data_IF_562773689635
#
_entry.id   IF_562773689635
#
_cell.length_a   1.000
_cell.length_b   1.000
_cell.length_c   1.000
_cell.angle_alpha   90.00
_cell.angle_beta   90.00
_cell.angle_gamma   90.00
#
_symmetry.space_group_name_H-M   'P 1'
#
loop_
_entity.id
_entity.type
_entity.pdbx_description
1 polymer ?
#
# COMPACT_ATOMS: atom_id res chain seq x y z
N UNK A 1 16.71 3.36 12.00
CA UNK A 1 15.29 3.26 11.16
C UNK A 1 15.37 1.96 11.80
N UNK A 2 13.82 1.39 12.37
CA UNK A 2 13.22 0.54 12.59
C UNK A 2 11.71 0.25 11.96
N UNK A 3 10.95 -0.76 11.63
CA UNK A 3 10.04 -1.42 11.14
C UNK A 3 9.25 -2.09 12.40
N UNK A 4 7.97 -1.44 13.01
CA UNK A 4 7.49 -1.81 14.13
C UNK A 4 6.26 -2.15 14.22
N UNK A 5 6.23 -3.49 14.27
CA UNK A 5 4.69 -4.49 13.67
C UNK A 5 4.83 -4.90 15.33
N UNK A 6 3.64 -5.30 15.79
CA UNK A 6 2.70 -5.76 17.04
C UNK A 6 1.60 -6.04 16.55
N UNK A 7 1.58 -7.25 16.43
CA UNK A 7 0.53 -8.31 16.49
C UNK A 7 -0.67 -8.10 17.42
N UNK A 8 -1.65 -8.37 16.96
CA UNK A 8 -2.51 -8.21 18.38
C UNK A 8 -3.22 -9.96 18.29
N UNK A 9 -2.91 -10.57 17.23
CA UNK A 9 -3.64 -11.92 17.03
C UNK A 9 -2.95 -12.74 16.35
N UNK A 10 -2.33 -14.00 16.91
CA UNK A 10 -1.64 -14.65 16.11
C UNK A 10 -2.11 -15.49 15.09
N UNK A 11 -3.15 -16.05 14.88
CA UNK A 11 -4.11 -16.24 13.83
C UNK A 11 -3.98 -15.85 12.57
N UNK A 12 -4.41 -14.60 13.15
CA UNK A 12 -5.06 -13.50 11.89
C UNK A 12 -3.64 -12.56 11.21
N UNK A 13 -2.84 -12.41 12.20
CA UNK A 13 -1.68 -11.45 11.93
C UNK A 13 -2.21 -9.64 12.28
N UNK A 14 -3.19 -9.41 12.59
CA UNK A 14 -3.70 -8.34 12.46
C UNK A 14 -3.17 -7.44 13.74
N UNK A 15 -2.32 -5.89 13.10
CA UNK A 15 -1.66 -5.47 14.25
C UNK A 15 -2.72 -5.08 15.06
N UNK A 16 -2.40 -5.08 16.54
CA UNK A 16 -2.74 -4.32 17.86
C UNK A 16 -2.76 -2.81 17.72
N UNK A 17 -3.48 -2.11 17.00
CA UNK A 17 -4.31 -0.57 17.13
C UNK A 17 -3.83 0.16 18.26
N UNK A 18 -4.13 -0.32 19.44
CA UNK A 18 -3.76 0.56 20.21
C UNK A 18 -2.52 0.22 20.62
N UNK A 19 -1.86 -0.72 21.32
CA UNK A 19 -0.79 -1.22 21.30
C UNK A 19 0.70 -0.60 20.25
N UNK A 20 0.83 -0.93 19.11
CA UNK A 20 1.10 -0.07 17.94
C UNK A 20 1.28 1.09 18.39
N UNK A 21 -0.39 2.34 18.98
CA UNK A 21 0.25 3.68 18.61
C UNK A 21 0.79 3.65 19.65
N UNK A 22 0.48 3.17 21.31
CA UNK A 22 1.67 3.29 22.49
C UNK A 22 3.25 2.79 22.34
N UNK A 23 3.26 1.83 21.31
CA UNK A 23 5.04 1.81 21.21
C UNK A 23 5.35 2.00 20.29
N UNK A 24 4.81 3.38 19.45
CA UNK A 24 5.11 3.89 18.44
C UNK A 24 5.65 5.21 19.32
N UNK A 25 4.44 5.69 20.19
CA UNK A 25 5.34 7.18 20.71
C UNK A 25 6.38 6.99 21.81
N UNK A 26 6.51 5.55 22.29
CA UNK A 26 7.62 5.63 22.83
C UNK A 26 8.86 5.28 22.15
N UNK A 27 9.22 4.24 20.93
CA UNK A 27 10.24 4.75 20.32
C UNK A 27 10.75 5.81 19.63
N UNK A 28 9.51 6.57 19.55
CA UNK A 28 9.83 8.32 19.15
C UNK A 28 10.44 8.88 20.23
N UNK A 29 9.96 8.58 21.00
CA UNK A 29 10.38 9.48 22.10
C UNK A 29 11.78 9.36 22.30
N UNK A 30 12.09 7.52 22.49
CA UNK A 30 13.73 7.50 22.54
C UNK A 30 14.62 7.99 21.32
N UNK A 31 14.07 8.68 20.40
CA UNK A 31 15.05 9.06 19.11
C UNK A 31 14.84 8.06 18.24
N UNK A 32 14.13 7.02 17.94
CA UNK A 32 14.03 6.44 16.88
C UNK A 32 13.00 6.60 15.65
N UNK A 33 13.82 6.60 14.25
CA UNK A 33 12.80 6.73 13.02
C UNK A 33 12.07 5.42 12.79
N UNK A 34 10.82 5.60 13.35
CA UNK A 34 9.85 4.66 12.99
C UNK A 34 8.77 4.39 12.05
N UNK A 35 9.33 3.34 10.82
CA UNK A 35 8.23 2.69 10.14
C UNK A 35 7.04 1.73 10.64
N UNK A 36 6.27 2.20 10.43
CA UNK A 36 4.88 1.89 11.38
C UNK A 36 3.79 0.17 10.80
N UNK A 37 4.05 -0.95 10.86
CA UNK A 37 2.77 -1.37 9.87
C UNK A 37 1.65 -1.32 11.17
N UNK A 38 0.31 -1.00 10.24
CA UNK A 38 -1.01 -0.94 10.66
C UNK A 38 -2.00 -1.34 9.99
N UNK A 39 -2.80 -1.34 10.25
CA UNK A 39 -4.55 -1.30 10.00
C UNK A 39 -4.97 -0.46 8.58
N UNK A 40 -5.47 -1.15 7.70
CA UNK A 40 -5.90 0.29 6.63
C UNK A 40 -7.25 1.16 7.31
N UNK A 41 -6.91 1.28 8.68
CA UNK A 41 -7.52 2.53 9.03
C UNK A 41 -7.30 4.41 8.88
N UNK A 42 -8.18 4.93 8.18
CA UNK A 42 -7.58 6.32 8.16
C UNK A 42 -6.81 7.37 9.18
N UNK A 43 -8.05 6.93 10.37
CA UNK A 43 -8.23 7.81 11.74
C UNK A 43 -6.56 7.17 12.12
N UNK A 44 -6.33 5.68 12.27
CA UNK A 44 -5.29 5.59 13.37
C UNK A 44 -3.84 6.15 12.61
N UNK A 45 -4.21 5.81 11.42
CA UNK A 45 -2.59 6.61 10.20
C UNK A 45 -2.40 7.80 10.74
N UNK A 46 -3.46 8.92 10.33
CA UNK A 46 -2.99 10.14 11.58
C UNK A 46 -2.84 9.79 12.74
N UNK A 47 -3.26 9.22 13.66
CA UNK A 47 -2.55 9.21 15.21
C UNK A 47 -1.01 8.52 15.19
N UNK A 48 -1.15 7.93 14.32
CA UNK A 48 0.27 7.74 14.58
C UNK A 48 1.47 8.48 13.36
N UNK A 49 0.87 9.13 12.87
CA UNK A 49 1.84 10.63 12.35
C UNK A 49 1.60 11.60 13.28
N UNK A 50 0.82 11.40 13.94
CA UNK A 50 0.92 12.07 15.26
C UNK A 50 2.31 12.42 16.38
N UNK A 51 2.11 10.87 16.09
CA UNK A 51 3.30 9.78 17.15
C UNK A 51 4.30 10.13 17.01
N UNK A 52 4.49 10.54 15.75
CA UNK A 52 6.24 10.54 15.02
C UNK A 52 6.43 10.30 14.64
N UNK A 53 5.53 8.67 13.85
CA UNK A 53 6.19 7.82 12.73
C UNK A 53 6.75 8.42 11.66
N UNK A 54 7.67 7.94 10.82
CA UNK A 54 8.77 8.31 9.94
C UNK A 54 8.26 7.88 8.34
N UNK A 55 7.27 7.08 8.48
CA UNK A 55 6.09 6.21 7.48
C UNK A 55 5.20 5.07 7.79
N UNK A 56 4.22 5.35 7.14
CA UNK A 56 3.09 4.88 7.58
C UNK A 56 2.72 3.61 6.67
N UNK A 57 2.40 2.44 7.25
CA UNK A 57 2.94 1.04 6.50
C UNK A 57 1.42 0.33 6.73
N UNK A 58 0.31 0.59 6.23
CA UNK A 58 -0.88 -0.31 5.93
C UNK A 58 -0.82 -1.29 5.09
N UNK A 59 -1.63 -2.39 5.86
CA UNK A 59 -1.69 -3.17 5.35
C UNK A 59 -2.83 -3.24 4.37
N UNK A 60 -2.50 -4.40 3.01
CA UNK A 60 -3.39 -4.24 1.72
C UNK A 60 -4.76 -5.47 2.69
N UNK A 61 -4.36 -6.37 3.48
CA UNK A 61 -4.92 -7.87 3.72
C UNK A 61 -4.03 -8.19 4.50
N UNK A 62 -4.24 -9.27 5.49
CA UNK A 62 -3.57 -10.38 6.22
C UNK A 62 -2.17 -10.55 5.84
N UNK A 63 -1.02 -10.63 7.04
CA UNK A 63 0.11 -10.88 6.22
C UNK A 63 -0.17 -12.29 5.71
N UNK A 64 0.82 -12.42 4.41
CA UNK A 64 0.88 -13.81 3.73
C UNK A 64 -0.43 -14.83 3.21
N UNK A 65 -1.28 -13.77 3.35
CA UNK A 65 -3.06 -14.25 2.58
C UNK A 65 -2.90 -13.80 1.21
N UNK A 66 -2.18 -13.08 0.55
CA UNK A 66 -2.16 -12.92 -0.88
C UNK A 66 -3.36 -12.36 -1.36
N UNK A 67 -4.19 -12.16 -0.87
CA UNK A 67 -5.69 -11.25 -1.42
C UNK A 67 -5.85 -10.56 -2.24
N UNK A 68 -4.52 -9.71 -1.76
CA UNK A 68 -4.22 -8.13 -2.72
C UNK A 68 -5.12 -7.20 -1.99
N UNK A 69 -5.43 -6.05 -2.94
CA UNK A 69 -5.85 -4.44 -1.81
C UNK A 69 -7.73 -4.75 -1.85
N UNK A 70 -7.87 -5.16 -0.65
CA UNK A 70 -9.03 -5.58 -0.33
C UNK A 70 -10.05 -3.75 0.15
N UNK A 71 -9.25 -2.74 0.50
CA UNK A 71 -9.88 -1.63 0.65
C UNK A 71 -9.17 -0.36 0.17
N UNK A 72 -9.52 -0.16 -1.26
CA UNK A 72 -9.42 0.96 -1.89
C UNK A 72 -9.33 2.42 -1.61
N UNK A 73 -10.43 2.45 -1.06
CA UNK A 73 -10.80 3.61 -0.52
C UNK A 73 -9.91 4.24 0.58
N UNK A 74 -9.71 3.33 1.77
CA UNK A 74 -9.10 3.46 2.60
C UNK A 74 -7.84 3.95 2.45
N UNK A 75 -7.11 3.00 2.19
CA UNK A 75 -5.46 3.34 1.36
C UNK A 75 -5.66 4.73 0.14
N UNK A 76 -6.53 5.32 -0.36
CA UNK A 76 -6.44 6.01 -1.13
C UNK A 76 -6.39 7.22 -0.13
N UNK A 77 -7.55 7.58 0.80
CA UNK A 77 -7.42 8.42 2.05
C UNK A 77 -6.14 8.39 2.70
N UNK A 78 -5.45 7.36 3.02
CA UNK A 78 -4.47 7.40 4.12
C UNK A 78 -3.31 7.96 3.27
N UNK A 79 -3.12 7.90 1.88
CA UNK A 79 -2.19 8.55 0.96
C UNK A 79 -2.09 10.19 0.84
N UNK A 80 -3.77 10.29 0.52
CA UNK A 80 -4.05 11.77 0.68
C UNK A 80 -4.13 12.63 2.08
N UNK A 81 -4.05 12.04 2.78
CA UNK A 81 -4.25 12.89 4.03
C UNK A 81 -2.76 13.03 4.78
N UNK A 82 -1.67 12.13 4.29
CA UNK A 82 -0.47 11.81 5.27
C UNK A 82 0.38 12.41 4.05
N UNK A 83 1.55 13.57 4.82
CA UNK A 83 2.65 13.95 4.23
C UNK A 83 3.62 12.64 4.08
N UNK A 84 3.99 11.72 5.34
CA UNK A 84 4.93 10.96 5.10
C UNK A 84 4.85 9.80 3.92
N UNK A 85 6.04 8.97 3.60
CA UNK A 85 5.47 7.57 2.63
C UNK A 85 4.33 6.75 3.60
N UNK A 86 3.88 6.12 2.24
CA UNK A 86 3.03 5.51 2.40
C UNK A 86 3.58 4.18 2.06
N UNK A 87 3.54 2.72 2.86
CA UNK A 87 4.08 1.91 1.89
C UNK A 87 3.53 0.58 2.24
N UNK A 88 2.46 0.22 1.40
CA UNK A 88 1.79 -0.94 1.07
C UNK A 88 2.63 -2.42 2.05
N UNK A 89 2.33 -2.84 3.05
CA UNK A 89 2.96 -3.88 3.82
C UNK A 89 2.66 -5.32 3.42
N UNK A 90 1.30 -5.73 3.64
CA UNK A 90 0.90 -6.55 4.06
C UNK A 90 0.00 -7.03 2.61
N UNK A 91 -0.45 -7.91 2.57
CA UNK A 91 -1.44 -8.64 1.39
C UNK A 91 -1.28 -8.76 -0.03
N UNK A 92 -0.26 -8.28 -0.49
CA UNK A 92 -0.07 -8.61 -1.91
C UNK A 92 -0.16 -10.04 -2.13
N UNK A 93 -0.07 -10.21 -3.48
CA UNK A 93 -0.41 -11.89 -4.07
C UNK A 93 0.29 -11.84 -5.36
N UNK A 94 0.12 -10.90 -6.26
CA UNK A 94 0.54 -10.67 -7.41
C UNK A 94 0.62 -9.48 -7.94
N UNK A 95 1.25 -9.92 -9.34
CA UNK A 95 1.98 -8.36 -9.96
C UNK A 95 0.92 -7.23 -9.93
N UNK A 96 -0.09 -7.45 -10.11
CA UNK A 96 -1.75 -5.90 -10.50
C UNK A 96 -1.77 -5.52 -8.51
N UNK A 97 -1.85 -6.48 -8.36
CA UNK A 97 -1.83 -5.90 -6.26
C UNK A 97 -0.97 -5.10 -6.25
N UNK A 98 1.04 -5.15 -6.54
CA UNK A 98 1.51 -3.92 -6.71
C UNK A 98 1.20 -2.30 -7.52
N UNK A 99 0.84 -3.17 -8.64
CA UNK A 99 0.56 -2.13 -10.01
C UNK A 99 -0.75 -0.95 -8.82
N UNK A 100 -1.58 -1.73 -8.71
CA UNK A 100 -2.70 -1.13 -7.93
C UNK A 100 -2.34 0.04 -6.94
N UNK A 101 -1.10 -0.95 -5.68
CA UNK A 101 -0.56 0.11 -4.78
C UNK A 101 -0.18 1.25 -5.37
N UNK A 102 0.72 1.19 -6.40
CA UNK A 102 1.19 2.62 -6.76
C UNK A 102 0.50 3.27 -7.44
N UNK A 103 -0.54 3.02 -8.52
CA UNK A 103 -1.94 3.75 -8.96
C UNK A 103 -2.64 4.63 -7.45
N UNK A 104 -2.72 4.01 -6.92
CA UNK A 104 -3.03 4.70 -5.45
C UNK A 104 -2.37 5.88 -5.07
N UNK A 105 -0.97 6.04 -5.76
CA UNK A 105 -0.15 6.86 -5.13
C UNK A 105 0.64 6.37 -3.84
N UNK A 106 0.52 5.38 -3.48
CA UNK A 106 1.71 5.10 -2.57
C UNK A 106 3.08 5.16 -3.22
N UNK A 107 3.91 5.20 -2.17
CA UNK A 107 5.50 5.28 -2.61
C UNK A 107 6.14 4.14 -2.25
N UNK A 108 5.95 2.95 -1.48
CA UNK A 108 6.35 1.65 -1.98
C UNK A 108 5.31 0.59 -1.67
N UNK A 109 5.56 -0.49 -2.15
CA UNK A 109 4.93 -1.84 -1.46
C UNK A 109 6.28 -2.89 -0.56
N UNK A 110 5.73 -3.27 -0.08
CA UNK A 110 7.05 -4.50 0.83
C UNK A 110 6.08 -5.98 0.65
N UNK A 111 6.93 -6.81 -0.59
CA UNK A 111 6.55 -7.94 -0.50
C UNK A 111 7.37 -9.16 -0.38
N UNK A 112 7.23 -9.94 0.04
CA UNK A 112 7.93 -11.60 0.70
C UNK A 112 7.11 -12.60 0.14
N UNK A 113 6.04 -12.96 0.60
CA UNK A 113 5.27 -13.93 0.72
C UNK A 113 4.94 -14.52 -0.74
N UNK A 114 4.23 -13.23 -1.56
CA UNK A 114 3.97 -13.77 -2.79
C UNK A 114 4.81 -14.22 -4.14
N UNK A 115 6.40 -13.57 -3.32
CA UNK A 115 7.47 -13.61 -4.43
C UNK A 115 8.05 -15.00 -3.48
N UNK A 116 8.63 -15.61 -2.18
CA UNK A 116 9.08 -16.88 -1.89
C UNK A 116 8.07 -17.84 -2.25
N UNK A 117 6.60 -17.73 -1.60
CA UNK A 117 5.99 -18.94 -2.44
C UNK A 117 5.31 -19.26 -3.47
N UNK A 118 6.19 -18.14 -4.71
CA UNK A 118 5.54 -18.02 -6.24
C UNK A 118 6.10 -19.48 -7.07
N UNK A 119 5.77 -20.24 -8.11
CA UNK A 119 6.16 -21.67 -8.24
C UNK A 119 7.45 -20.85 -9.29
N UNK A 120 7.57 -19.90 -9.57
CA UNK A 120 9.02 -19.23 -9.64
C UNK A 120 9.37 -18.15 -9.37
N UNK A 121 10.24 -18.23 -7.85
CA UNK A 121 10.21 -16.87 -7.52
C UNK A 121 11.38 -15.98 -8.57
N UNK A 122 12.06 -16.63 -9.06
CA UNK A 122 12.84 -15.21 -9.98
C UNK A 122 11.65 -14.35 -10.99
N UNK A 123 10.92 -15.08 -12.05
CA UNK A 123 9.95 -14.66 -12.37
C UNK A 123 8.67 -13.80 -11.80
N UNK A 124 8.32 -14.05 -10.38
CA UNK A 124 7.91 -13.72 -10.13
C UNK A 124 8.34 -12.00 -9.44
N UNK A 125 9.39 -12.13 -8.98
CA UNK A 125 10.59 -10.90 -8.57
C UNK A 125 10.48 -9.30 -9.97
N UNK A 126 10.49 -10.34 -10.63
CA UNK A 126 11.04 -9.96 -11.93
C UNK A 126 9.19 -9.15 -12.32
N UNK A 127 8.39 -9.76 -12.21
CA UNK A 127 6.83 -9.16 -12.61
C UNK A 127 6.41 -8.03 -11.70
N UNK A 128 7.07 -8.38 -10.12
CA UNK A 128 6.71 -7.18 -8.91
C UNK A 128 7.59 -6.16 -9.10
N UNK A 129 8.51 -6.16 -9.63
CA UNK A 129 9.66 -5.03 -10.34
C UNK A 129 8.95 -4.44 -11.57
N UNK A 130 7.92 -4.84 -12.45
CA UNK A 130 7.71 -4.20 -13.44
C UNK A 130 6.32 -3.24 -13.26
N UNK A 131 6.00 -4.10 -12.32
CA UNK A 131 4.33 -3.80 -11.62
C UNK A 131 4.68 -2.46 -10.74
N UNK A 132 5.46 -2.48 -9.98
CA UNK A 132 6.04 -1.22 -9.42
C UNK A 132 6.24 -0.29 -10.39
N UNK A 133 6.80 -0.36 -10.80
CA UNK A 133 7.75 0.85 -11.89
C UNK A 133 6.25 1.51 -12.68
N UNK A 134 5.28 0.52 -13.63
CA UNK A 134 4.05 0.53 -14.31
C UNK A 134 3.20 1.45 -13.66
N UNK A 135 3.31 0.68 -12.52
CA UNK A 135 1.62 1.19 -11.70
C UNK A 135 2.31 2.76 -11.28
N UNK A 136 3.68 3.38 -10.64
CA UNK A 136 4.53 4.54 -10.45
C UNK A 136 4.66 5.38 -11.51
N UNK A 137 4.67 5.11 -12.82
CA UNK A 137 4.53 5.61 -13.99
C UNK A 137 3.36 6.23 -14.67
N UNK A 138 2.14 5.24 -14.02
CA UNK A 138 0.68 5.30 -14.73
C UNK A 138 0.52 6.53 -13.53
N UNK A 139 0.62 6.38 -12.38
CA UNK A 139 0.00 7.37 -11.22
C UNK A 139 0.63 8.70 -11.87
N UNK A 140 2.02 8.80 -12.47
CA UNK A 140 2.46 10.05 -12.51
C UNK A 140 2.23 10.79 -13.49
N UNK A 141 1.84 10.15 -14.79
CA UNK A 141 1.27 10.21 -16.27
C UNK A 141 -0.26 10.85 -16.02
N UNK A 142 -0.64 10.72 -14.44
CA UNK A 142 -2.79 10.91 -14.45
C UNK A 142 -3.08 10.03 -15.39
N UNK A 143 -4.27 9.71 -14.60
CA UNK A 143 -5.58 9.04 -15.32
C UNK A 143 -6.11 10.20 -16.23
N UNK A 144 -6.72 9.53 -17.15
CA UNK A 144 -8.21 10.32 -18.11
C UNK A 144 -9.20 10.17 -17.06
N UNK A 145 -9.92 11.02 -16.94
CA UNK A 145 -11.23 11.07 -16.16
C UNK A 145 -12.01 9.70 -16.75
N UNK A 146 -12.75 9.23 -15.57
CA UNK A 146 -13.70 8.60 -15.85
C UNK A 146 -14.91 9.21 -16.66
N UNK A 147 -15.33 8.24 -17.52
CA UNK A 147 -16.56 9.35 -18.10
C UNK A 147 -17.70 7.65 -18.49
N UNK A 148 -19.37 7.86 -18.06
CA UNK A 148 -20.11 7.57 -18.16
C UNK A 148 -20.45 6.84 -19.04
N UNK A 149 -20.06 7.85 -20.26
CA UNK A 149 -20.21 7.25 -21.79
C UNK A 149 -19.18 7.59 -22.54
N UNK A 150 -19.07 6.39 -23.35
CA UNK A 150 -17.89 6.53 -24.51
C UNK A 150 -17.85 7.64 -25.14
N UNK A 151 -16.61 7.90 -25.57
CA UNK A 151 -16.29 9.08 -26.59
C UNK A 151 -15.18 8.47 -27.23
N UNK A 152 -16.11 8.63 -28.74
CA UNK A 152 -15.02 8.23 -29.86
C UNK A 152 -13.37 8.99 -30.04
N UNK A 153 -12.55 7.92 -29.86
CA UNK A 153 -10.95 8.59 -30.17
C UNK A 153 -10.55 8.73 -31.77
N UNK A 154 -11.93 8.58 -32.88
CA UNK A 154 -11.71 8.74 -34.12
C UNK A 154 -12.46 10.01 -34.49
N UNK A 155 -12.23 11.22 -35.09
CA UNK A 155 -13.51 11.66 -35.73
C UNK A 155 -14.51 11.13 -36.64
N UNK A 156 -15.88 11.03 -36.71
CA UNK A 156 -16.92 10.23 -37.80
C UNK A 156 -16.93 10.98 -38.89
N UNK A 157 -16.19 12.08 -39.23
CA UNK A 157 -16.19 13.11 -40.37
C UNK A 157 -14.92 11.63 -41.73
N UNK A 158 -16.26 11.48 -42.38
CA UNK A 158 -15.39 10.73 -43.02
C UNK A 158 -15.68 8.87 -43.08
N UNK A 159 -16.82 8.65 -42.20
CA UNK A 159 -17.49 7.45 -42.17
C UNK A 159 -18.53 7.37 -42.85
N UNK A 160 -18.60 5.86 -44.44
CA UNK A 160 -19.82 6.11 -44.82
C UNK A 160 -20.95 5.10 -43.75
#
# INVERSE_FOLDING_TARGET
LVKLEVLGDKKTLFPDAIETLKSTEVLTKEGFKVMVYCNDDPLMAKRLENAGACAIMPLAAPIGSGLGIQNRINLKIIRNQTKLPVIIDAGIGQASDATQAMELGCDGVLINTAIAKAKNPYEMAEAMKYAVISGRKSYLSGRINPNLFGSASTTNSGLI
#
